data_IF_354536295933
#
_entry.id   IF_354536295933
#
_cell.length_a   1.000
_cell.length_b   1.000
_cell.length_c   1.000
_cell.angle_alpha   90.00
_cell.angle_beta   90.00
_cell.angle_gamma   90.00
#
_symmetry.space_group_name_H-M   'P 1'
#
loop_
_entity.id
_entity.type
_entity.pdbx_description
1 polymer ?
#
# COMPACT_ATOMS: atom_id res chain seq x y z
N UNK A 1 19.88 -4.45 17.04
CA UNK A 1 19.00 -3.31 17.15
C UNK A 1 19.24 -3.01 15.37
N UNK A 2 18.61 -3.77 14.44
CA UNK A 2 18.55 -3.73 13.12
C UNK A 2 17.52 -2.16 12.10
N UNK A 3 18.76 -1.23 12.14
CA UNK A 3 17.68 0.29 11.62
C UNK A 3 17.34 -0.16 10.24
N UNK A 4 15.93 -0.24 10.18
CA UNK A 4 15.12 -0.26 9.14
C UNK A 4 14.73 0.80 8.02
N UNK A 5 15.56 2.02 8.63
CA UNK A 5 16.05 2.83 7.91
C UNK A 5 16.84 3.09 6.67
N UNK A 6 17.98 2.15 7.11
CA UNK A 6 19.06 2.17 6.15
C UNK A 6 18.94 1.83 5.37
N UNK A 7 18.23 0.15 5.07
CA UNK A 7 17.68 -0.48 4.15
C UNK A 7 17.28 0.56 2.82
N UNK A 8 16.01 1.32 3.34
CA UNK A 8 15.58 2.04 2.27
C UNK A 8 16.01 3.32 1.82
N UNK A 9 17.21 4.29 2.63
CA UNK A 9 18.18 5.20 2.03
C UNK A 9 19.37 4.57 1.43
N UNK A 10 19.67 2.91 1.67
CA UNK A 10 20.42 2.34 0.49
C UNK A 10 19.75 2.05 -0.58
N UNK A 11 19.01 1.54 -0.86
CA UNK A 11 17.90 1.80 -1.95
C UNK A 11 17.60 2.95 -2.42
N UNK A 12 17.35 4.16 -2.08
CA UNK A 12 17.29 4.98 -2.40
C UNK A 12 18.84 5.91 -3.09
N UNK A 13 19.42 5.37 -2.43
CA UNK A 13 20.97 5.88 -2.81
C UNK A 13 21.52 5.26 -4.17
N UNK A 14 21.38 3.62 -3.84
CA UNK A 14 21.73 2.84 -5.27
C UNK A 14 20.67 3.38 -6.47
N UNK A 15 19.58 3.66 -6.54
CA UNK A 15 18.65 4.08 -7.35
C UNK A 15 19.27 5.25 -8.01
N UNK A 16 19.43 6.10 -7.35
CA UNK A 16 20.30 7.14 -7.44
C UNK A 16 21.16 7.29 -8.70
N UNK A 17 22.15 6.67 -7.87
CA UNK A 17 23.48 6.55 -8.26
C UNK A 17 23.22 5.79 -9.93
N UNK A 18 22.56 4.61 -9.94
CA UNK A 18 21.95 4.09 -11.18
C UNK A 18 21.67 5.17 -12.21
N UNK A 19 20.63 5.73 -11.93
CA UNK A 19 20.26 7.02 -12.51
C UNK A 19 21.17 7.72 -12.95
N UNK A 20 21.69 8.48 -12.14
CA UNK A 20 23.07 9.18 -12.00
C UNK A 20 24.06 9.15 -13.61
N UNK A 21 24.47 7.29 -13.28
CA UNK A 21 25.46 6.35 -14.20
C UNK A 21 24.50 5.89 -15.76
N UNK A 22 23.86 6.12 -15.68
CA UNK A 22 22.73 6.05 -17.28
C UNK A 22 22.47 8.06 -18.07
N UNK A 23 22.80 8.23 -16.85
CA UNK A 23 22.26 10.15 -17.71
C UNK A 23 24.04 10.45 -17.98
N UNK A 24 24.78 10.01 -17.44
CA UNK A 24 26.63 9.70 -17.59
C UNK A 24 26.51 9.70 -19.19
N UNK A 25 26.29 8.43 -19.00
CA UNK A 25 26.36 7.41 -20.30
C UNK A 25 25.90 8.20 -21.61
N UNK A 26 24.57 8.44 -21.38
CA UNK A 26 24.00 9.16 -22.39
C UNK A 26 24.00 10.55 -22.64
N UNK A 27 25.02 11.30 -21.59
CA UNK A 27 25.77 12.75 -22.00
C UNK A 27 26.75 11.97 -22.40
N UNK A 28 27.59 11.20 -22.32
CA UNK A 28 28.76 11.06 -22.96
C UNK A 28 28.75 10.23 -24.66
N UNK A 29 27.70 9.72 -24.64
CA UNK A 29 26.85 9.42 -26.26
C UNK A 29 26.93 10.12 -27.10
N UNK A 30 26.80 11.60 -26.29
CA UNK A 30 25.66 12.89 -27.56
C UNK A 30 24.27 12.55 -27.47
N UNK A 31 23.81 11.42 -26.87
CA UNK A 31 22.34 11.50 -27.53
C UNK A 31 21.35 12.82 -26.72
N UNK A 32 21.90 13.10 -25.70
CA UNK A 32 21.06 14.26 -25.46
C UNK A 32 21.47 15.25 -26.04
N UNK A 33 20.83 15.84 -27.38
CA UNK A 33 20.18 17.19 -27.46
C UNK A 33 19.80 17.58 -26.45
N UNK A 34 19.72 19.20 -26.39
CA UNK A 34 19.05 20.02 -25.56
C UNK A 34 17.49 20.33 -25.95
N UNK A 35 17.20 19.47 -26.70
CA UNK A 35 15.83 18.89 -26.85
C UNK A 35 15.31 17.82 -26.50
N UNK A 36 15.84 16.84 -26.08
CA UNK A 36 15.58 15.68 -25.61
C UNK A 36 15.83 15.53 -24.05
N UNK A 37 16.96 15.93 -23.48
CA UNK A 37 16.70 16.48 -22.07
C UNK A 37 15.38 16.73 -21.00
N UNK A 38 14.41 17.54 -21.60
CA UNK A 38 12.86 17.70 -20.96
C UNK A 38 11.79 16.59 -21.01
N UNK A 39 12.36 15.63 -22.61
CA UNK A 39 11.55 14.14 -22.22
C UNK A 39 12.21 13.23 -21.74
N UNK A 40 13.36 13.43 -21.22
CA UNK A 40 14.03 12.09 -20.32
C UNK A 40 13.08 12.61 -18.82
N UNK A 41 13.43 13.82 -18.46
CA UNK A 41 13.41 14.25 -17.20
C UNK A 41 11.20 14.30 -17.12
N UNK A 42 10.53 14.28 -17.97
CA UNK A 42 9.08 13.97 -18.11
C UNK A 42 9.00 12.55 -17.96
N UNK A 43 9.85 11.72 -18.75
CA UNK A 43 9.77 10.16 -18.29
C UNK A 43 9.86 9.86 -17.35
N UNK A 44 11.25 10.15 -16.44
CA UNK A 44 11.45 9.93 -15.01
C UNK A 44 10.31 10.70 -14.03
N UNK A 45 9.78 11.56 -14.00
CA UNK A 45 8.96 12.04 -13.43
C UNK A 45 7.71 11.52 -13.49
N UNK A 46 7.28 10.94 -14.67
CA UNK A 46 5.91 10.09 -14.36
C UNK A 46 6.52 8.83 -14.24
N UNK A 47 7.24 8.25 -14.18
CA UNK A 47 7.64 6.91 -13.40
C UNK A 47 7.53 7.14 -11.77
N UNK A 48 8.89 8.12 -11.23
CA UNK A 48 8.58 8.34 -10.06
C UNK A 48 6.95 9.21 -9.38
N UNK A 49 6.09 10.22 -10.57
CA UNK A 49 4.88 10.40 -9.90
C UNK A 49 4.10 8.85 -10.00
N UNK A 50 3.64 8.32 -10.72
CA UNK A 50 3.53 6.99 -10.91
C UNK A 50 3.08 6.05 -9.56
N UNK A 51 4.32 6.05 -8.99
CA UNK A 51 5.64 5.20 -8.04
C UNK A 51 4.43 5.86 -6.64
N UNK A 52 5.06 7.26 -6.51
CA UNK A 52 4.49 7.93 -5.46
C UNK A 52 3.33 8.02 -5.49
N UNK A 53 2.15 8.02 -6.26
CA UNK A 53 0.35 8.12 -6.55
C UNK A 53 -0.08 6.20 -5.85
N UNK A 54 0.66 6.08 -5.97
CA UNK A 54 0.21 3.98 -5.68
C UNK A 54 0.52 3.88 -4.43
N UNK A 55 1.84 4.64 -3.89
CA UNK A 55 2.65 4.05 -2.53
C UNK A 55 1.25 5.49 -1.46
N UNK A 56 0.42 6.72 -2.00
CA UNK A 56 0.11 7.24 -0.99
C UNK A 56 -1.35 6.58 -0.60
N UNK A 57 -1.61 5.87 -1.79
CA UNK A 57 -3.19 5.56 -2.04
C UNK A 57 -3.02 3.68 -0.92
N UNK A 58 -1.60 3.21 -1.31
CA UNK A 58 -1.74 2.30 0.09
C UNK A 58 -1.84 2.61 1.82
N UNK A 59 -0.65 4.01 1.83
CA UNK A 59 -0.93 4.13 2.93
C UNK A 59 -2.39 4.85 3.42
N UNK A 60 -3.38 5.17 2.65
CA UNK A 60 -4.52 6.12 2.95
C UNK A 60 -5.31 4.76 3.31
N UNK A 61 -5.22 3.71 2.47
CA UNK A 61 -6.25 2.37 2.94
C UNK A 61 -5.66 1.94 4.02
N UNK A 62 -3.74 2.30 4.53
CA UNK A 62 -3.82 1.10 5.62
C UNK A 62 -4.07 1.76 7.21
N UNK A 63 -4.29 3.28 7.04
CA UNK A 63 -4.19 4.10 7.87
C UNK A 63 -5.85 4.27 8.17
N UNK A 64 -7.04 3.95 7.08
CA UNK A 64 -8.21 3.89 7.58
C UNK A 64 -8.33 2.53 8.11
N UNK A 65 -8.00 1.75 8.03
CA UNK A 65 -8.13 0.51 8.76
C UNK A 65 -7.82 0.88 10.07
N UNK A 66 -6.40 1.04 10.11
CA UNK A 66 -5.94 1.09 11.92
C UNK A 66 -6.55 2.36 12.64
N UNK A 67 -7.15 3.64 11.97
CA UNK A 67 -8.54 4.48 12.64
C UNK A 67 -9.73 3.14 13.09
N UNK A 68 -9.90 3.21 11.94
CA UNK A 68 -11.58 1.62 12.08
C UNK A 68 -11.14 1.06 13.54
N UNK A 69 -9.92 0.12 13.37
CA UNK A 69 -9.43 -0.45 14.68
C UNK A 69 -9.26 -0.48 15.74
N UNK A 70 -8.72 1.31 15.83
CA UNK A 70 -8.71 1.65 17.29
C UNK A 70 -9.96 1.81 17.84
N UNK A 71 -10.91 2.81 16.54
CA UNK A 71 -12.59 2.79 17.32
C UNK A 71 -13.00 1.43 17.85
N UNK A 72 -13.04 0.25 17.04
CA UNK A 72 -13.77 -0.84 17.58
C UNK A 72 -12.60 -1.08 18.86
N UNK A 73 -11.66 -0.78 18.93
CA UNK A 73 -10.84 -1.04 20.75
C UNK A 73 -11.88 -0.77 21.70
N UNK A 74 -11.63 0.99 21.38
CA UNK A 74 -11.86 1.68 22.13
C UNK A 74 -13.75 1.54 22.49
N UNK A 75 -14.14 0.95 21.52
CA UNK A 75 -15.94 0.37 21.72
C UNK A 75 -15.96 -0.82 22.31
N UNK A 76 -15.06 -1.74 22.51
CA UNK A 76 -14.39 -2.82 23.01
C UNK A 76 -14.12 -2.69 24.62
N UNK A 77 -13.55 -1.38 25.08
CA UNK A 77 -13.14 -1.40 26.10
C UNK A 77 -14.36 -0.54 26.61
N UNK A 78 -14.88 -0.37 26.02
CA UNK A 78 -15.81 0.68 27.05
C UNK A 78 -17.28 -0.46 27.03
N UNK A 79 -17.29 -1.27 26.65
CA UNK A 79 -17.96 -2.16 26.63
C UNK A 79 -17.49 -3.01 27.92
N UNK A 80 -16.36 -3.75 27.87
CA UNK A 80 -15.71 -4.20 28.98
C UNK A 80 -16.20 -3.66 30.42
N UNK A 81 -16.30 -2.77 30.28
CA UNK A 81 -16.07 -1.76 31.50
C UNK A 81 -17.77 -1.73 31.81
N UNK A 82 -18.70 -1.87 30.79
CA UNK A 82 -19.95 -1.81 30.76
C UNK A 82 -20.89 -3.27 30.96
N UNK A 83 -20.01 -4.36 30.73
CA UNK A 83 -20.76 -5.65 30.66
C UNK A 83 -21.64 -5.72 31.96
N UNK A 84 -21.40 -4.97 32.90
CA UNK A 84 -22.97 -5.40 33.50
C UNK A 84 -24.53 -4.98 33.10
N UNK A 85 -24.10 -4.06 32.09
CA UNK A 85 -25.62 -4.00 31.65
C UNK A 85 -26.44 -4.01 30.78
N UNK A 86 -25.81 -4.75 29.32
CA UNK A 86 -26.52 -4.93 28.25
C UNK A 86 -26.15 -6.20 27.26
N UNK A 87 -27.26 -7.34 26.67
CA UNK A 87 -26.69 -7.68 25.48
C UNK A 87 -27.02 -7.14 24.07
N UNK A 88 -27.62 -6.31 24.39
CA UNK A 88 -27.96 -5.32 22.96
C UNK A 88 -26.22 -4.70 22.38
N UNK A 89 -25.31 -4.64 23.47
CA UNK A 89 -24.18 -3.83 22.98
C UNK A 89 -23.30 -4.87 22.58
N UNK A 90 -23.37 -6.24 22.92
CA UNK A 90 -22.44 -7.38 22.39
C UNK A 90 -22.51 -7.50 21.04
N UNK A 91 -23.89 -7.21 20.46
CA UNK A 91 -24.53 -7.46 19.01
C UNK A 91 -24.01 -6.82 18.16
N UNK A 92 -23.78 -5.37 18.73
CA UNK A 92 -23.47 -4.20 17.97
C UNK A 92 -21.96 -4.21 18.26
N UNK A 93 -21.19 -4.90 18.74
CA UNK A 93 -19.46 -5.22 18.36
C UNK A 93 -19.21 -6.25 17.72
N UNK A 94 -20.29 -7.38 17.45
CA UNK A 94 -20.25 -8.28 16.45
C UNK A 94 -20.08 -7.71 14.94
N UNK A 95 -21.49 -6.83 15.25
CA UNK A 95 -21.85 -6.82 13.95
C UNK A 95 -20.68 -5.41 12.97
N UNK A 96 -20.07 -4.75 14.21
CA UNK A 96 -18.60 -3.47 14.04
C UNK A 96 -17.84 -4.85 13.18
N UNK A 97 -17.35 -5.73 14.08
CA UNK A 97 -16.10 -6.96 13.67
C UNK A 97 -16.51 -7.34 12.42
N UNK A 98 -17.64 -7.61 11.91
CA UNK A 98 -17.94 -7.93 10.85
C UNK A 98 -17.65 -6.85 9.85
N UNK A 99 -18.38 -5.95 9.91
CA UNK A 99 -18.16 -4.99 8.98
C UNK A 99 -16.66 -4.17 8.83
N UNK A 100 -15.93 -4.79 10.12
CA UNK A 100 -14.41 -4.62 9.93
C UNK A 100 -13.59 -5.34 8.79
N UNK A 101 -14.51 -6.65 8.95
CA UNK A 101 -13.52 -7.65 8.19
C UNK A 101 -13.75 -7.58 6.88
N UNK A 102 -15.13 -7.27 6.37
CA UNK A 102 -15.71 -7.02 5.19
C UNK A 102 -14.37 -6.15 4.55
N UNK A 103 -14.14 -4.73 5.26
CA UNK A 103 -12.77 -3.53 5.09
C UNK A 103 -12.26 -4.08 4.85
N UNK A 104 -11.43 -5.09 5.66
CA UNK A 104 -10.38 -5.10 5.34
C UNK A 104 -9.87 -6.04 4.27
N UNK A 105 -10.95 -7.05 3.87
CA UNK A 105 -11.09 -7.53 2.32
C UNK A 105 -10.74 -7.17 1.49
N UNK A 106 -11.94 -6.07 1.45
CA UNK A 106 -12.27 -4.99 0.29
C UNK A 106 -10.60 -4.03 0.22
N UNK A 107 -10.32 -3.72 1.66
CA UNK A 107 -9.00 -2.77 1.02
C UNK A 107 -7.66 -3.81 0.70
N UNK A 108 -7.96 -5.33 0.93
CA UNK A 108 -6.50 -5.94 0.75
C UNK A 108 -6.78 -6.32 -0.90
N UNK A 109 -8.05 -6.67 -1.11
CA UNK A 109 -8.15 -7.32 -2.86
C UNK A 109 -7.49 -5.59 -3.36
N UNK A 110 -8.24 -4.19 -3.29
CA UNK A 110 -7.91 -2.90 -3.47
C UNK A 110 -6.22 -2.54 -3.87
N UNK A 111 -5.40 -3.25 -2.57
CA UNK A 111 -4.46 -3.35 -2.68
C UNK A 111 -3.81 -4.11 -3.84
N UNK A 112 -3.84 -5.06 -3.90
CA UNK A 112 -3.59 -5.92 -4.55
C UNK A 112 -3.38 -5.43 -6.28
N UNK A 113 -4.95 -4.89 -6.30
CA UNK A 113 -4.80 -5.00 -7.62
C UNK A 113 -4.37 -3.68 -7.92
N UNK A 114 -3.94 -2.47 -6.86
CA UNK A 114 -2.92 -1.16 -6.94
C UNK A 114 -1.72 -1.87 -7.64
N UNK A 115 -1.23 -2.95 -6.71
CA UNK A 115 -0.30 -3.62 -7.10
C UNK A 115 0.17 -4.39 -8.61
N UNK A 116 -1.06 -5.22 -8.95
CA UNK A 116 -0.81 -5.71 -10.33
C UNK A 116 -1.14 -5.14 -11.64
N UNK A 117 -0.09 -5.53 -12.25
CA UNK A 117 0.61 -4.60 -13.81
C UNK A 117 -0.56 -4.63 -14.84
N UNK A 118 -1.71 -5.50 -15.04
CA UNK A 118 -2.00 -5.54 -16.33
C UNK A 118 -3.61 -6.11 -15.71
N UNK A 119 -4.54 -6.31 -16.64
CA UNK A 119 -6.05 -5.76 -15.89
C UNK A 119 -6.84 -7.31 -15.68
N UNK A 120 -5.74 -8.44 -16.46
CA UNK A 120 -6.21 -9.99 -16.10
C UNK A 120 -5.68 -10.11 -14.65
N UNK A 121 -4.81 -9.92 -14.01
CA UNK A 121 -4.30 -9.74 -12.81
C UNK A 121 -5.26 -9.25 -11.89
N UNK A 122 -5.47 -8.07 -12.08
CA UNK A 122 -6.35 -7.33 -11.69
C UNK A 122 -8.05 -8.36 -11.33
N UNK A 123 -8.30 -8.61 -12.42
CA UNK A 123 -9.62 -9.83 -12.43
C UNK A 123 -9.66 -11.04 -12.16
N UNK A 124 -8.40 -11.85 -11.74
CA UNK A 124 -7.71 -12.59 -11.34
C UNK A 124 -8.07 -12.28 -9.38
N UNK A 125 -7.59 -11.16 -9.06
CA UNK A 125 -7.96 -10.74 -8.10
C UNK A 125 -9.31 -10.23 -7.28
N UNK A 126 -10.25 -10.19 -8.04
CA UNK A 126 -11.73 -9.92 -8.51
C UNK A 126 -12.24 -11.46 -7.70
N UNK A 127 -11.60 -12.55 -8.65
CA UNK A 127 -12.62 -13.96 -8.18
C UNK A 127 -11.98 -14.95 -7.17
N UNK A 128 -11.12 -14.07 -6.68
CA UNK A 128 -10.38 -14.71 -5.44
C UNK A 128 -11.42 -15.02 -4.27
N UNK A 129 -10.97 -16.16 -3.36
CA UNK A 129 -12.18 -16.16 -2.51
C UNK A 129 -11.43 -15.35 -1.33
N UNK A 130 -12.06 -14.73 0.01
CA UNK A 130 -11.85 -13.71 0.88
C UNK A 130 -10.44 -14.45 1.26
N UNK A 131 -10.54 -15.79 1.89
CA UNK A 131 -9.02 -16.62 2.24
C UNK A 131 -7.76 -15.97 1.73
N UNK A 132 -8.01 -16.19 0.08
CA UNK A 132 -7.12 -16.36 -0.55
C UNK A 132 -6.44 -14.97 -0.83
N UNK A 133 -7.24 -14.34 -0.62
CA UNK A 133 -7.05 -12.23 -0.59
C UNK A 133 -5.89 -12.28 0.43
N UNK A 134 -6.22 -12.43 1.60
CA UNK A 134 -5.90 -12.45 3.07
C UNK A 134 -3.99 -13.27 2.86
N UNK A 135 -3.97 -14.23 2.02
CA UNK A 135 -2.98 -15.16 2.06
C UNK A 135 -1.91 -14.15 1.14
N UNK A 136 -2.34 -13.64 -0.38
CA UNK A 136 -1.68 -13.29 -1.30
C UNK A 136 -1.55 -12.04 -0.95
N UNK A 137 -2.28 -11.36 -0.28
CA UNK A 137 -2.06 -9.98 0.57
C UNK A 137 -0.67 -9.64 1.50
N UNK A 138 -0.57 -10.83 2.85
CA UNK A 138 0.32 -11.09 3.55
C UNK A 138 1.46 -11.83 2.81
N UNK A 139 1.67 -12.28 1.80
CA UNK A 139 2.52 -12.58 0.88
C UNK A 139 2.94 -11.41 0.19
N UNK A 140 2.56 -10.60 -0.62
CA UNK A 140 2.92 -9.41 -1.51
C UNK A 140 2.88 -8.40 0.05
N UNK A 141 2.91 -8.02 0.91
CA UNK A 141 3.38 -6.66 1.85
C UNK A 141 3.36 -7.06 3.49
N UNK A 142 3.23 -8.49 3.55
CA UNK A 142 3.57 -8.85 4.79
C UNK A 142 5.40 -9.28 5.40
N UNK A 143 6.15 -8.21 4.92
CA UNK A 143 7.66 -8.38 5.23
C UNK A 143 7.64 -7.19 6.37
#
# INVERSE_FOLDING_TARGET
MFDLGGLNELVIALGALVVAVVLFLLWRMGLLTRKTLPMVLGALAAVVGLGAWRMSKREKLRKEIERKEGELRQREAKLEQAKERTEISEKQLEEGKKQLEREREEHAREMLKIDSENEQEKARVDDLATEEVFEEFRRAFGS
#
